data_IF_652481978299
#
_entry.id   IF_652481978299
#
_cell.length_a   1.000
_cell.length_b   1.000
_cell.length_c   1.000
_cell.angle_alpha   90.00
_cell.angle_beta   90.00
_cell.angle_gamma   90.00
#
_symmetry.space_group_name_H-M   'P 1'
#
loop_
_entity.id
_entity.type
_entity.pdbx_description
1 polymer ?
#
# COMPACT_ATOMS: atom_id res chain seq x y z
N UNK A 1 9.37 13.46 3.82
CA UNK A 1 9.11 14.42 3.24
C UNK A 1 9.01 13.73 1.78
N UNK A 2 7.56 13.58 1.16
CA UNK A 2 7.77 13.65 -0.55
C UNK A 2 8.59 14.25 -1.62
N UNK A 3 9.31 13.67 -2.40
CA UNK A 3 10.20 14.55 -3.23
C UNK A 3 9.05 15.28 -3.97
N UNK A 4 9.36 16.18 -4.30
CA UNK A 4 8.21 16.95 -5.61
C UNK A 4 7.73 16.64 -6.83
N UNK A 5 9.09 15.61 -7.48
CA UNK A 5 8.75 14.71 -8.60
C UNK A 5 7.77 13.88 -8.37
N UNK A 6 7.90 12.86 -6.99
CA UNK A 6 6.65 12.19 -6.85
C UNK A 6 5.43 12.40 -6.60
N UNK A 7 4.89 14.06 -5.86
CA UNK A 7 3.61 14.56 -5.50
C UNK A 7 2.94 14.56 -7.39
N UNK A 8 4.04 15.22 -8.07
CA UNK A 8 4.00 15.08 -8.96
C UNK A 8 3.21 14.14 -10.30
N UNK A 9 3.89 13.42 -9.94
CA UNK A 9 3.10 11.62 -10.20
C UNK A 9 1.72 11.41 -9.77
N UNK A 10 2.12 11.44 -8.59
CA UNK A 10 0.85 11.24 -7.60
C UNK A 10 -0.30 12.09 -8.15
N UNK A 11 -0.16 13.13 -8.53
CA UNK A 11 -1.28 14.05 -8.82
C UNK A 11 -1.27 13.59 -10.17
N UNK A 12 -0.56 13.51 -10.94
CA UNK A 12 -0.82 12.53 -12.74
C UNK A 12 -1.53 11.82 -12.49
N UNK A 13 -1.77 10.75 -11.57
CA UNK A 13 -2.09 9.27 -11.57
C UNK A 13 -3.59 9.88 -11.27
N UNK A 14 -3.80 10.79 -10.05
CA UNK A 14 -4.87 10.74 -9.67
C UNK A 14 -5.88 11.95 -10.09
N UNK A 15 -5.67 12.97 -10.77
CA UNK A 15 -6.34 13.90 -11.94
C UNK A 15 -7.22 12.66 -12.68
N UNK A 16 -6.91 11.81 -13.75
CA UNK A 16 -7.60 11.11 -14.77
C UNK A 16 -9.02 10.43 -13.68
N UNK A 17 -8.71 9.85 -12.62
CA UNK A 17 -9.78 9.00 -12.00
C UNK A 17 -10.70 10.19 -11.54
N UNK A 18 -10.08 11.23 -10.92
CA UNK A 18 -11.41 12.38 -10.55
C UNK A 18 -12.10 12.85 -11.52
N UNK A 19 -11.33 13.16 -13.03
CA UNK A 19 -12.51 13.51 -14.13
C UNK A 19 -13.03 12.55 -14.60
N UNK A 20 -12.73 10.95 -14.06
CA UNK A 20 -13.61 10.04 -14.63
C UNK A 20 -14.84 10.11 -13.89
N UNK A 21 -14.89 9.81 -12.78
CA UNK A 21 -15.68 10.06 -11.48
C UNK A 21 -16.49 10.84 -11.88
N UNK A 22 -16.30 12.65 -11.73
CA UNK A 22 -17.06 13.25 -12.45
C UNK A 22 -18.03 13.28 -13.84
N UNK A 23 -16.90 12.95 -14.54
CA UNK A 23 -18.01 12.62 -15.74
C UNK A 23 -19.16 11.48 -15.90
N UNK A 24 -18.59 10.80 -14.92
CA UNK A 24 -20.40 9.46 -14.65
C UNK A 24 -20.81 10.00 -13.92
N UNK A 25 -21.03 10.72 -12.69
CA UNK A 25 -21.51 11.56 -12.17
C UNK A 25 -22.85 12.50 -13.12
N UNK A 26 -21.63 13.43 -13.76
CA UNK A 26 -22.90 14.42 -14.54
C UNK A 26 -23.96 12.94 -15.50
N UNK A 27 -23.51 12.06 -16.14
CA UNK A 27 -24.10 11.37 -17.09
C UNK A 27 -25.28 10.81 -16.46
N UNK A 28 -24.65 10.02 -15.29
CA UNK A 28 -25.70 8.85 -14.66
C UNK A 28 -26.46 9.73 -13.40
N UNK A 29 -25.92 10.62 -12.61
CA UNK A 29 -26.27 11.20 -11.28
C UNK A 29 -25.01 10.45 -10.08
N UNK A 30 -25.64 10.91 -8.95
CA UNK A 30 -24.36 11.05 -8.39
C UNK A 30 -24.34 9.49 -7.58
N UNK A 31 -25.84 8.49 -7.47
CA UNK A 31 -26.15 8.00 -6.64
C UNK A 31 -26.46 6.95 -8.02
N UNK A 32 -26.38 6.88 -8.85
CA UNK A 32 -26.52 6.09 -9.94
C UNK A 32 -26.01 5.14 -10.50
N UNK A 33 -26.38 3.41 -9.53
CA UNK A 33 -25.78 2.39 -9.90
C UNK A 33 -25.94 1.84 -11.57
N UNK A 34 -25.30 1.52 -12.16
CA UNK A 34 -25.93 0.89 -14.02
C UNK A 34 -26.05 -0.25 -13.53
N UNK A 35 -27.31 -1.23 -14.04
CA UNK A 35 -28.22 -2.19 -13.86
C UNK A 35 -27.15 -3.31 -14.73
N UNK A 36 -26.38 -3.29 -15.05
CA UNK A 36 -25.22 -4.02 -16.44
C UNK A 36 -24.90 -5.75 -15.25
N UNK A 37 -24.69 -4.83 -14.04
CA UNK A 37 -24.51 -5.51 -13.04
C UNK A 37 -25.07 -6.93 -12.88
N UNK A 38 -26.87 -6.91 -13.31
CA UNK A 38 -27.57 -7.74 -12.62
C UNK A 38 -27.54 -8.87 -13.69
N UNK A 39 -27.13 -8.59 -15.04
CA UNK A 39 -26.86 -9.50 -15.71
C UNK A 39 -25.40 -9.56 -16.90
N UNK A 40 -24.23 -8.98 -15.67
CA UNK A 40 -22.78 -9.90 -16.01
C UNK A 40 -22.77 -11.02 -15.35
N UNK A 41 -22.94 -12.49 -16.09
CA UNK A 41 -22.28 -13.27 -15.70
C UNK A 41 -20.52 -13.67 -16.11
N UNK A 42 -20.16 -13.10 -15.37
CA UNK A 42 -18.24 -13.56 -16.16
C UNK A 42 -17.90 -14.81 -16.81
N UNK A 43 -17.78 -14.98 -17.24
CA UNK A 43 -17.33 -16.21 -18.07
C UNK A 43 -16.13 -16.93 -17.12
N UNK A 44 -15.51 -18.17 -17.59
CA UNK A 44 -13.63 -18.19 -16.40
C UNK A 44 -13.37 -17.62 -17.52
N UNK A 45 -13.26 -17.07 -18.56
CA UNK A 45 -11.97 -16.02 -19.05
C UNK A 45 -11.84 -14.38 -18.38
N UNK A 46 -13.25 -14.31 -18.20
CA UNK A 46 -13.33 -13.13 -17.69
C UNK A 46 -12.82 -12.25 -16.17
N UNK A 47 -12.62 -13.97 -15.31
CA UNK A 47 -12.44 -13.77 -14.13
C UNK A 47 -11.03 -14.20 -13.76
N UNK A 48 -10.26 -14.64 -14.91
CA UNK A 48 -8.93 -14.72 -15.01
C UNK A 48 -8.28 -13.70 -15.29
N UNK A 49 -8.97 -12.72 -16.80
CA UNK A 49 -8.44 -11.09 -16.85
C UNK A 49 -9.13 -10.41 -15.91
N UNK A 50 -9.94 -10.65 -14.60
CA UNK A 50 -10.07 -9.49 -13.68
C UNK A 50 -9.28 -8.77 -13.64
N UNK A 51 -9.13 -7.36 -13.91
CA UNK A 51 -8.27 -6.56 -13.28
C UNK A 51 -7.80 -6.09 -12.01
N UNK A 52 -8.85 -6.77 -11.35
CA UNK A 52 -8.83 -6.81 -9.62
C UNK A 52 -7.70 -7.64 -9.25
N UNK A 53 -8.04 -9.01 -9.82
CA UNK A 53 -6.44 -9.88 -9.19
C UNK A 53 -5.36 -9.48 -9.61
N UNK A 54 -5.20 -8.69 -11.07
CA UNK A 54 -3.82 -8.14 -11.49
C UNK A 54 -3.36 -7.18 -10.51
N UNK A 55 -3.96 -6.20 -10.47
CA UNK A 55 -3.56 -5.33 -9.39
C UNK A 55 -3.00 -5.68 -8.16
N UNK A 56 -3.57 -7.20 -7.46
CA UNK A 56 -3.10 -7.60 -6.09
C UNK A 56 -1.73 -8.04 -6.66
N UNK A 57 -2.00 -8.79 -7.82
CA UNK A 57 -0.59 -9.67 -8.20
C UNK A 57 0.48 -8.80 -8.47
N UNK A 58 0.26 -7.83 -9.30
CA UNK A 58 1.68 -6.86 -9.74
C UNK A 58 2.09 -6.02 -8.34
N UNK A 59 1.08 -5.76 -7.30
CA UNK A 59 1.23 -5.15 -6.26
C UNK A 59 2.09 -5.87 -5.14
N UNK A 60 2.05 -7.59 -4.95
CA UNK A 60 3.29 -8.25 -4.01
C UNK A 60 4.58 -8.30 -5.16
N UNK A 61 4.41 -8.30 -6.39
CA UNK A 61 5.46 -8.51 -7.27
C UNK A 61 5.89 -6.88 -6.66
N UNK A 62 5.74 -5.74 -6.88
CA UNK A 62 6.48 -4.74 -6.61
C UNK A 62 6.63 -4.68 -4.76
N UNK A 63 5.79 -5.51 -3.87
CA UNK A 63 6.63 -5.31 -2.69
C UNK A 63 7.76 -6.45 -2.46
N UNK A 64 7.84 -7.25 -3.38
CA UNK A 64 8.52 -8.58 -3.60
C UNK A 64 10.40 -7.32 -4.16
N UNK A 65 9.87 -6.96 -5.23
CA UNK A 65 11.16 -6.50 -5.74
C UNK A 65 11.35 -5.00 -4.93
N UNK A 66 11.07 -4.58 -3.79
CA UNK A 66 11.42 -3.86 -3.40
C UNK A 66 12.47 -4.39 -2.20
N UNK A 67 11.94 -5.64 -1.87
CA UNK A 67 12.79 -6.52 -0.72
C UNK A 67 13.57 -6.46 -1.48
N UNK A 68 14.81 -6.72 -2.39
CA UNK A 68 15.44 -7.56 -3.24
C UNK A 68 16.10 -7.17 -4.39
N UNK A 69 17.83 -6.95 -3.82
CA UNK A 69 18.43 -6.61 -4.71
C UNK A 69 19.50 -7.97 -5.50
N UNK A 70 20.07 -7.90 -6.62
CA UNK A 70 20.65 -8.51 -7.25
C UNK A 70 21.83 -7.38 -7.85
N UNK A 71 23.21 -7.99 -7.11
CA UNK A 71 24.23 -7.04 -7.81
C UNK A 71 25.32 -8.33 -7.14
N UNK A 72 25.62 -8.99 -8.17
CA UNK A 72 26.40 -10.80 -8.35
C UNK A 72 26.12 -11.54 -7.26
N UNK A 73 25.06 -10.69 -6.25
CA UNK A 73 24.68 -11.46 -5.20
C UNK A 73 23.06 -11.55 -4.99
N UNK A 74 22.17 -12.29 -4.69
CA UNK A 74 21.16 -12.13 -3.90
C UNK A 74 20.83 -11.64 -2.70
N UNK A 75 20.30 -10.16 -2.28
CA UNK A 75 20.12 -9.56 -1.08
C UNK A 75 18.58 -9.40 -1.08
N UNK A 76 18.88 -9.41 0.37
CA UNK A 76 17.22 -9.19 1.02
C UNK A 76 17.58 -7.59 1.96
N UNK A 77 16.67 -6.83 1.35
CA UNK A 77 16.13 -5.54 2.53
C UNK A 77 15.06 -5.74 3.83
N UNK A 78 15.79 -6.32 4.77
CA UNK A 78 15.36 -6.34 6.12
C UNK A 78 13.96 -4.95 6.29
N UNK A 79 15.06 -3.88 6.30
CA UNK A 79 14.29 -2.73 6.54
C UNK A 79 13.05 -2.56 5.45
N UNK A 80 13.90 -2.39 4.15
CA UNK A 80 12.38 -2.97 3.22
C UNK A 80 11.28 -3.58 3.50
N UNK A 81 11.40 -4.65 4.17
CA UNK A 81 10.34 -5.70 4.26
C UNK A 81 9.10 -5.05 5.67
N UNK A 82 10.01 -4.56 6.42
CA UNK A 82 9.62 -4.10 7.45
C UNK A 82 8.10 -3.02 7.30
N UNK A 83 8.80 -2.39 6.50
CA UNK A 83 8.18 -1.18 6.10
C UNK A 83 7.19 -1.41 5.38
N UNK A 84 6.98 -2.53 4.45
CA UNK A 84 5.95 -3.14 3.44
C UNK A 84 4.82 -3.39 4.36
N UNK A 85 5.37 -4.17 5.45
CA UNK A 85 4.70 -4.81 6.62
C UNK A 85 3.90 -3.77 7.25
N UNK A 86 4.55 -2.57 7.54
CA UNK A 86 3.94 -1.46 8.30
C UNK A 86 2.87 -0.93 7.60
N UNK A 87 3.41 -0.24 6.21
CA UNK A 87 2.31 0.18 5.10
C UNK A 87 0.72 -0.65 4.99
N UNK A 88 1.26 -1.69 4.89
CA UNK A 88 -0.13 -2.44 4.88
C UNK A 88 -0.88 -2.99 6.36
N UNK A 89 -0.23 -2.95 7.60
CA UNK A 89 -0.87 -2.97 8.48
C UNK A 89 -1.75 -1.92 8.64
N UNK A 90 -0.80 -0.87 8.16
CA UNK A 90 -1.45 0.91 8.23
C UNK A 90 -2.73 0.38 7.50
N UNK A 91 -2.73 0.60 6.35
CA UNK A 91 -4.25 0.63 5.28
C UNK A 91 -5.09 -0.99 5.92
N UNK A 92 -4.72 -1.26 6.83
CA UNK A 92 -5.76 -2.55 7.21
C UNK A 92 -6.52 -2.06 8.45
N UNK A 93 -5.68 -1.42 9.51
CA UNK A 93 -6.46 -0.81 10.20
C UNK A 93 -6.98 0.62 10.06
N UNK A 94 -7.06 1.32 8.89
CA UNK A 94 -7.33 2.08 8.33
C UNK A 94 -8.71 1.83 7.74
N UNK A 95 -8.68 0.66 6.75
CA UNK A 95 -9.85 0.03 6.57
C UNK A 95 -10.99 -0.19 7.10
N UNK A 96 -10.39 -0.66 8.13
CA UNK A 96 -11.83 -1.34 9.38
C UNK A 96 -12.42 -0.26 9.90
N UNK A 97 -11.37 1.43 9.84
CA UNK A 97 -12.43 3.12 10.47
C UNK A 97 -13.14 2.93 9.02
N UNK A 98 -13.04 2.45 7.63
CA UNK A 98 -13.49 2.74 6.85
C UNK A 98 -15.01 2.08 6.61
N UNK A 99 -14.58 0.93 7.14
CA UNK A 99 -15.85 -0.13 7.42
C UNK A 99 -16.85 -0.28 8.36
N UNK A 100 -16.49 0.51 9.51
CA UNK A 100 -17.23 1.41 10.42
C UNK A 100 -17.60 2.15 9.98
N UNK A 101 -17.55 3.49 9.23
CA UNK A 101 -18.34 4.37 8.88
C UNK A 101 -19.26 4.29 7.80
N UNK A 102 -18.94 2.97 6.65
CA UNK A 102 -19.59 2.60 5.82
C UNK A 102 -21.27 2.09 6.66
N UNK A 103 -20.82 1.15 7.88
CA UNK A 103 -22.17 1.26 8.69
C UNK A 103 -22.85 2.49 8.61
N UNK A 104 -22.02 3.31 9.21
CA UNK A 104 -22.98 4.27 9.83
C UNK A 104 -23.50 5.35 8.29
N UNK A 105 -23.39 5.09 7.85
CA UNK A 105 -23.78 5.50 6.27
C UNK A 105 -24.83 5.03 5.69
N UNK A 106 -25.35 3.65 5.93
CA UNK A 106 -26.38 2.85 5.85
C UNK A 106 -26.43 2.65 4.34
N UNK A 107 -25.58 3.13 3.59
CA UNK A 107 -25.70 3.20 2.00
C UNK A 107 -25.84 1.74 1.10
N UNK A 108 -27.16 1.31 0.98
CA UNK A 108 -27.45 -0.09 0.76
C UNK A 108 -27.50 0.06 -0.86
N UNK A 109 -27.62 1.75 -1.68
CA UNK A 109 -26.93 1.59 -3.25
C UNK A 109 -26.10 0.57 -3.83
N UNK A 110 -25.97 0.03 -4.85
CA UNK A 110 -25.33 -0.68 -5.60
C UNK A 110 -25.29 -2.11 -4.64
N UNK A 111 -25.62 -2.22 -3.84
CA UNK A 111 -25.69 -3.73 -3.07
C UNK A 111 -26.25 -4.89 -3.89
N UNK A 112 -25.93 -6.27 -3.96
CA UNK A 112 -26.34 -7.18 -4.31
C UNK A 112 -27.55 -7.64 -3.82
N UNK A 113 -28.84 -7.59 -4.71
CA UNK A 113 -29.59 -8.32 -3.96
C UNK A 113 -29.50 -10.07 -3.17
N UNK A 114 -30.05 -9.65 -1.92
CA UNK A 114 -29.87 -11.20 -1.45
C UNK A 114 -28.60 -10.74 0.13
N UNK A 115 -27.75 -9.98 0.29
CA UNK A 115 -26.61 -9.76 0.62
C UNK A 115 -26.71 -8.39 1.20
N UNK A 116 -26.52 -8.18 2.58
CA UNK A 116 -26.41 -6.95 3.32
C UNK A 116 -24.94 -6.72 3.57
N UNK A 117 -24.73 -5.99 2.30
CA UNK A 117 -22.73 -5.27 1.94
C UNK A 117 -23.11 -3.77 2.09
N UNK A 118 -22.45 -3.15 3.64
CA UNK A 118 -22.42 -1.80 3.38
C UNK A 118 -21.53 -0.91 2.38
N UNK A 119 -22.14 -0.71 1.40
CA UNK A 119 -21.46 0.46 -0.05
C UNK A 119 -21.11 1.66 -0.16
N UNK A 120 -21.25 2.40 0.98
CA UNK A 120 -20.84 4.23 1.19
C UNK A 120 -19.95 4.45 0.98
N UNK A 121 -18.76 3.50 1.06
CA UNK A 121 -17.64 4.06 0.72
C UNK A 121 -16.53 3.01 0.19
N UNK A 122 -16.54 3.08 -1.46
CA UNK A 122 -15.44 2.19 -2.17
C UNK A 122 -14.01 1.98 -1.77
N UNK A 123 -14.23 0.81 -1.37
CA UNK A 123 -13.13 -0.25 -1.03
C UNK A 123 -11.79 0.09 -1.82
N UNK A 124 -12.49 -0.18 -2.82
CA UNK A 124 -11.42 -0.87 -4.19
C UNK A 124 -10.39 0.75 -4.62
N UNK A 125 -11.38 1.81 -4.64
CA UNK A 125 -10.33 3.16 -4.96
C UNK A 125 -10.02 3.66 -3.58
N UNK A 126 -10.18 3.33 -2.31
CA UNK A 126 -9.51 3.74 -1.53
C UNK A 126 -8.12 2.96 -1.15
N UNK A 127 -8.41 1.55 -1.55
CA UNK A 127 -6.75 0.40 -1.62
C UNK A 127 -5.74 0.79 -2.04
N UNK A 128 -6.27 0.95 -3.76
CA UNK A 128 -6.07 1.14 -4.97
C UNK A 128 -4.74 2.77 -4.55
N UNK A 129 -5.59 3.72 -4.29
CA UNK A 129 -4.69 5.08 -4.35
C UNK A 129 -3.68 5.17 -3.15
N UNK A 130 -4.53 4.34 -2.48
CA UNK A 130 -3.32 4.47 -1.21
C UNK A 130 -2.22 3.60 -1.81
N UNK A 131 -2.08 2.41 -2.22
CA UNK A 131 -0.87 1.55 -2.26
C UNK A 131 -0.20 2.21 -3.20
N UNK A 132 -0.71 2.77 -4.02
CA UNK A 132 -0.07 4.23 -5.12
C UNK A 132 0.83 4.52 -4.42
N UNK A 133 0.24 5.14 -3.51
CA UNK A 133 0.81 6.42 -2.68
C UNK A 133 2.09 5.75 -1.96
N UNK A 134 1.92 4.57 -1.55
CA UNK A 134 2.71 3.35 -0.98
C UNK A 134 4.42 3.28 -1.39
N UNK A 135 4.02 2.73 -2.65
CA UNK A 135 4.97 2.24 -3.81
C UNK A 135 5.61 3.74 -4.28
N UNK A 136 5.15 4.66 -4.61
CA UNK A 136 6.16 5.82 -4.77
C UNK A 136 6.97 6.34 -3.37
N UNK A 137 6.54 5.92 -2.27
CA UNK A 137 7.21 6.43 -1.58
C UNK A 137 8.68 5.44 -1.15
N UNK A 138 7.97 4.24 -0.88
CA UNK A 138 8.51 2.77 -0.86
C UNK A 138 9.73 2.70 -1.79
N UNK A 139 9.71 3.18 -2.95
CA UNK A 139 10.79 3.57 -3.91
C UNK A 139 11.76 4.80 -3.97
N UNK A 140 11.14 5.77 -3.46
CA UNK A 140 12.23 6.66 -3.02
C UNK A 140 12.65 6.84 -1.96
N UNK A 141 12.44 5.50 -1.46
CA UNK A 141 13.45 4.97 -0.41
C UNK A 141 14.72 4.13 -0.65
N UNK A 142 14.38 3.43 -2.04
CA UNK A 142 15.62 2.84 -2.18
C UNK A 142 16.62 3.31 -1.95
N UNK A 143 17.70 3.02 -1.29
CA UNK A 143 19.17 3.78 -1.88
C UNK A 143 20.03 3.27 -3.01
N UNK A 144 19.87 4.53 -3.68
CA UNK A 144 20.70 4.06 -5.23
C UNK A 144 22.03 4.16 -4.68
N UNK A 145 22.08 2.85 -5.80
CA UNK A 145 23.95 2.26 -5.57
C UNK A 145 25.00 3.40 -5.75
N UNK A 146 25.66 3.30 -5.26
CA UNK A 146 27.20 3.85 -5.31
C UNK A 146 28.58 2.68 -6.18
N UNK A 147 28.16 1.78 -6.42
CA UNK A 147 29.10 0.99 -6.84
C UNK A 147 29.37 1.11 -8.39
N UNK A 148 30.60 1.95 -8.05
CA UNK A 148 31.52 1.83 -9.32
C UNK A 148 32.28 0.25 -8.91
N UNK A 149 32.26 -0.72 -10.32
CA UNK A 149 33.01 -1.33 -10.41
C UNK A 149 34.10 -1.53 -9.59
N UNK A 150 34.66 -2.38 -9.00
CA UNK A 150 35.99 -2.56 -8.09
C UNK A 150 35.77 -1.99 -6.58
N UNK A 151 35.55 -2.62 -5.49
CA UNK A 151 36.11 -2.82 -4.35
C UNK A 151 36.05 -3.94 -3.85
N UNK A 152 36.92 -4.87 -3.98
CA UNK A 152 36.42 -6.41 -3.37
C UNK A 152 36.76 -6.25 -1.76
N UNK A 153 35.35 -6.51 -0.93
CA UNK A 153 35.76 -7.17 0.11
C UNK A 153 35.24 -8.93 0.44
N UNK A 154 36.42 -9.90 0.17
CA UNK A 154 35.55 -10.84 0.85
C UNK A 154 35.10 -10.97 2.15
N UNK A 155 33.95 -10.60 2.71
CA UNK A 155 33.08 -11.13 3.38
C UNK A 155 32.77 -12.83 3.30
N UNK A 156 32.70 -13.67 3.21
CA UNK A 156 32.56 -14.95 3.59
C UNK A 156 31.03 -15.23 4.44
N UNK A 157 30.51 -14.25 4.14
CA UNK A 157 28.80 -14.41 4.70
C UNK A 157 27.82 -14.07 3.50
N UNK A 158 27.53 -14.83 2.75
CA UNK A 158 26.38 -14.59 2.23
C UNK A 158 24.93 -14.49 3.31
N UNK A 159 23.94 -13.63 3.07
CA UNK A 159 22.58 -13.59 3.44
C UNK A 159 22.95 -12.09 4.72
N UNK A 160 21.69 -11.31 4.20
CA UNK A 160 21.15 -10.01 5.27
C UNK A 160 22.55 -9.32 5.45
N UNK A 161 22.77 -8.00 3.95
CA UNK A 161 23.18 -6.76 4.29
C UNK A 161 22.11 -5.88 4.76
N UNK A 162 22.56 -5.37 6.40
CA UNK A 162 21.98 -4.37 6.70
C UNK A 162 22.32 -3.14 6.98
N UNK A 163 21.86 -2.02 5.75
CA UNK A 163 22.46 -0.76 5.68
C UNK A 163 22.12 -0.10 6.15
N UNK A 164 22.91 0.27 7.51
CA UNK A 164 23.09 1.06 8.49
C UNK A 164 23.49 2.74 8.16
N UNK A 165 22.64 2.86 7.21
CA UNK A 165 22.53 3.97 6.29
C UNK A 165 21.87 5.28 7.21
N UNK A 166 22.33 5.95 8.22
CA UNK A 166 22.27 7.59 8.67
C UNK A 166 20.63 7.72 8.49
N UNK A 167 20.00 7.12 9.79
CA UNK A 167 18.71 8.46 9.80
C UNK A 167 18.84 9.26 10.27
N UNK A 168 20.16 9.47 10.74
CA UNK A 168 20.37 11.21 11.35
C UNK A 168 21.25 11.98 10.72
N UNK A 169 21.19 12.04 9.41
CA UNK A 169 21.58 12.97 8.16
C UNK A 169 20.62 13.29 7.19
N UNK A 170 19.74 14.50 7.72
CA UNK A 170 18.89 15.25 6.94
C UNK A 170 19.17 16.20 5.87
N UNK A 171 20.22 15.34 4.89
CA UNK A 171 20.88 15.52 3.96
C UNK A 171 21.38 14.51 3.28
N UNK A 172 20.56 13.87 2.19
CA UNK A 172 20.79 13.52 0.57
C UNK A 172 21.52 14.54 0.12
N UNK A 173 22.49 15.09 0.18
CA UNK A 173 23.04 16.11 -0.67
C UNK A 173 24.26 15.39 -1.75
N UNK A 174 24.93 14.69 -1.24
CA UNK A 174 26.16 13.82 -1.43
C UNK A 174 25.31 12.94 -2.55
N UNK A 175 25.71 13.29 -3.92
CA UNK A 175 25.46 12.39 -4.96
C UNK A 175 24.59 12.37 -5.90
N UNK A 176 24.17 13.35 -6.53
CA UNK A 176 23.37 14.00 -7.40
C UNK A 176 23.78 14.00 -9.10
N UNK A 177 25.23 13.66 -9.05
CA UNK A 177 25.63 13.63 -10.24
C UNK A 177 26.22 12.21 -11.06
N UNK A 178 25.70 11.57 -11.49
CA UNK A 178 26.43 9.74 -12.05
C UNK A 178 26.01 8.67 -11.20
N UNK A 179 24.46 8.30 -10.58
CA UNK A 179 24.06 6.86 -10.64
C UNK A 179 23.42 6.48 -11.68
N UNK A 180 23.84 4.77 -12.30
CA UNK A 180 23.30 4.25 -13.06
C UNK A 180 21.94 3.90 -12.50
N UNK A 181 20.64 3.89 -12.75
CA UNK A 181 19.84 3.37 -12.34
C UNK A 181 19.67 1.35 -11.70
N UNK A 182 19.77 1.13 -10.54
CA UNK A 182 19.93 -0.27 -10.42
C UNK A 182 18.89 -0.72 -11.03
N UNK A 183 19.15 -2.32 -11.49
CA UNK A 183 18.17 -3.20 -11.83
C UNK A 183 16.59 -3.44 -11.07
N UNK A 184 16.83 -3.05 -9.86
CA UNK A 184 16.06 -3.35 -9.25
C UNK A 184 14.66 -1.89 -9.25
N UNK A 185 15.70 -0.36 -9.40
CA UNK A 185 14.45 0.24 -9.65
C UNK A 185 13.81 0.40 -11.21
N UNK A 186 14.69 -0.34 -11.97
CA UNK A 186 14.36 -0.42 -13.36
C UNK A 186 12.67 -1.33 -13.57
N UNK A 187 13.14 -2.65 -12.62
CA UNK A 187 11.72 -2.87 -12.32
C UNK A 187 11.04 -2.95 -11.52
N UNK A 188 11.28 -2.48 -10.85
CA UNK A 188 10.23 -1.53 -9.87
C UNK A 188 9.14 -0.85 -10.78
N UNK A 189 10.42 0.37 -11.57
CA UNK A 189 8.93 1.16 -12.50
C UNK A 189 7.84 0.50 -13.62
N UNK A 190 8.69 -0.88 -13.82
CA UNK A 190 8.01 -1.79 -15.14
C UNK A 190 7.08 -2.53 -13.83
N UNK A 191 7.02 -2.64 -12.89
CA UNK A 191 5.49 -2.46 -12.30
C UNK A 191 5.20 -1.87 -11.45
N UNK A 192 5.33 -0.46 -11.42
CA UNK A 192 4.56 0.39 -11.09
C UNK A 192 3.38 0.87 -12.73
N UNK A 193 4.13 0.49 -13.51
CA UNK A 193 3.27 1.08 -14.95
C UNK A 193 2.16 0.20 -14.81
N UNK A 194 2.37 -1.07 -14.96
CA UNK A 194 1.69 -2.39 -14.64
C UNK A 194 0.56 -2.05 -13.81
N UNK A 195 1.40 -1.73 -12.74
CA UNK A 195 0.26 -1.20 -11.66
C UNK A 195 -0.62 -0.42 -12.15
N UNK A 196 -0.39 0.98 -12.72
CA UNK A 196 -0.93 1.91 -13.37
C UNK A 196 -2.26 1.31 -13.98
N UNK A 197 -1.45 1.05 -15.00
CA UNK A 197 -2.53 -0.06 -16.11
C UNK A 197 -3.36 -0.95 -15.59
N UNK A 198 -3.03 -1.71 -15.19
CA UNK A 198 -4.28 -2.35 -13.97
C UNK A 198 -5.74 -1.72 -13.14
N UNK A 199 -4.56 -0.83 -12.37
CA UNK A 199 -5.85 -0.32 -11.34
C UNK A 199 -6.43 1.05 -12.45
N UNK A 200 -6.23 1.77 -13.80
CA UNK A 200 -7.49 2.25 -14.37
C UNK A 200 -8.37 1.43 -15.02
N UNK A 201 -8.20 0.08 -15.01
CA UNK A 201 -8.99 -0.77 -15.66
C UNK A 201 -9.68 -1.46 -15.17
N UNK A 202 -9.41 -1.63 -13.56
CA UNK A 202 -10.21 -2.13 -12.34
C UNK A 202 -11.30 -0.68 -11.87
N UNK A 203 -11.17 0.40 -11.77
CA UNK A 203 -11.45 1.72 -11.44
C UNK A 203 -12.27 1.64 -12.35
N UNK A 204 -12.09 1.52 -13.70
CA UNK A 204 -13.38 1.36 -15.22
C UNK A 204 -14.12 0.53 -14.77
N UNK A 205 -13.76 -0.63 -15.01
CA UNK A 205 -14.83 -1.61 -14.52
C UNK A 205 -16.05 -1.52 -13.34
N UNK A 206 -15.33 -0.96 -12.26
CA UNK A 206 -16.21 -0.60 -10.70
C UNK A 206 -17.24 -0.04 -11.44
N UNK A 207 -17.06 1.25 -12.01
CA UNK A 207 -17.93 2.32 -12.47
C UNK A 207 -19.11 2.14 -13.43
N UNK A 208 -18.37 1.15 -14.49
CA UNK A 208 -19.26 1.25 -15.88
C UNK A 208 -19.90 -0.26 -15.43
N UNK A 209 -19.59 -1.26 -14.80
CA UNK A 209 -20.76 -2.14 -14.14
C UNK A 209 -21.46 -2.19 -12.64
N UNK A 210 -21.32 -0.69 -12.60
CA UNK A 210 -22.45 -0.26 -11.41
C UNK A 210 -21.90 -0.81 -10.15
N UNK A 211 -20.71 -1.15 -10.02
CA UNK A 211 -20.20 -1.77 -8.63
C UNK A 211 -20.26 -0.56 -7.22
N UNK A 212 -20.20 0.41 -7.35
CA UNK A 212 -20.64 1.44 -7.27
C UNK A 212 -20.65 2.67 -7.53
N UNK A 213 -21.39 3.78 -6.89
CA UNK A 213 -22.21 4.77 -7.82
C UNK A 213 -21.00 5.99 -7.39
N UNK A 214 -20.91 7.04 -8.64
CA UNK A 214 -19.62 7.99 -7.96
C UNK A 214 -19.41 8.65 -6.69
N UNK A 215 -20.87 9.15 -5.90
CA UNK A 215 -20.12 9.13 -4.92
C UNK A 215 -19.54 8.60 -3.85
N UNK A 216 -19.71 7.24 -3.79
CA UNK A 216 -19.07 6.06 -2.88
C UNK A 216 -17.78 6.00 -3.31
N UNK A 217 -17.70 6.34 -4.97
CA UNK A 217 -15.70 6.06 -5.25
C UNK A 217 -15.74 7.65 -4.47
N UNK A 218 -16.23 8.32 -4.52
CA UNK A 218 -15.61 9.74 -4.38
C UNK A 218 -15.24 9.87 -2.70
N UNK A 219 -16.04 9.32 -1.88
CA UNK A 219 -15.50 8.88 -0.74
C UNK A 219 -14.32 8.31 -0.59
N UNK A 220 -14.29 7.37 -1.58
CA UNK A 220 -12.95 5.93 -1.71
C UNK A 220 -11.82 7.06 -1.48
N UNK A 221 -11.77 7.45 -2.53
CA UNK A 221 -10.83 8.44 -3.25
C UNK A 221 -10.60 9.32 -1.18
N UNK A 222 -11.40 10.40 -1.38
CA UNK A 222 -11.17 11.12 -0.08
C UNK A 222 -10.46 10.49 0.71
N UNK A 223 -11.19 9.20 1.60
CA UNK A 223 -10.40 8.81 2.67
C UNK A 223 -9.03 8.28 2.10
N UNK A 224 -8.94 7.38 0.72
CA UNK A 224 -7.21 7.52 0.84
C UNK A 224 -6.22 8.62 0.79
N UNK A 225 -7.03 9.92 0.34
CA UNK A 225 -5.98 11.02 0.87
C UNK A 225 -5.29 11.45 2.42
N UNK A 226 -7.02 10.96 3.22
CA UNK A 226 -6.92 10.94 4.77
C UNK A 226 -5.79 10.48 4.96
N UNK A 227 -5.65 8.73 4.80
CA UNK A 227 -4.95 7.77 5.15
C UNK A 227 -3.25 7.99 4.70
N UNK A 228 -3.45 8.73 3.53
CA UNK A 228 -2.23 9.04 2.86
C UNK A 228 -1.28 10.03 3.95
N UNK A 229 -1.99 11.15 4.37
CA UNK A 229 -1.77 12.21 5.00
C UNK A 229 -1.49 11.59 6.36
N UNK A 230 -2.23 10.87 6.94
CA UNK A 230 -1.69 10.25 8.13
C UNK A 230 -0.95 9.19 8.40
N UNK A 231 -1.02 8.37 7.20
CA UNK A 231 0.79 8.11 6.99
C UNK A 231 1.79 8.52 7.00
N UNK A 232 1.88 9.84 6.69
CA UNK A 232 3.16 10.70 6.61
C UNK A 232 3.50 11.07 7.72
N UNK A 233 2.48 11.39 8.83
CA UNK A 233 2.58 11.10 9.99
C UNK A 233 3.25 10.12 11.38
N UNK A 234 2.39 9.17 10.79
CA UNK A 234 3.09 7.98 11.08
C UNK A 234 4.50 7.52 10.40
N UNK A 235 4.86 7.62 10.02
CA UNK A 235 6.27 7.90 9.37
C UNK A 235 7.61 9.06 10.09
N UNK A 236 6.90 9.94 10.62
CA UNK A 236 7.86 10.66 11.72
C UNK A 236 7.71 10.09 13.36
N UNK A 237 7.07 8.92 13.15
CA UNK A 237 7.67 7.95 14.56
C UNK A 237 9.00 7.25 14.28
N UNK A 238 9.60 7.47 15.48
CA UNK A 238 10.47 6.12 15.16
C UNK A 238 10.72 4.88 14.80
N UNK A 239 11.27 4.62 13.51
CA UNK A 239 10.68 2.88 12.79
C UNK A 239 10.96 2.10 14.03
N UNK A 240 11.73 2.11 15.08
CA UNK A 240 11.43 0.37 16.01
C UNK A 240 10.01 0.93 16.71
N UNK A 241 9.54 2.05 16.85
CA UNK A 241 8.11 2.25 17.59
C UNK A 241 6.91 1.88 16.17
N UNK A 242 7.00 2.36 15.39
CA UNK A 242 6.14 2.18 14.27
C UNK A 242 4.95 0.67 14.21
N UNK A 243 5.78 -0.37 14.05
CA UNK A 243 4.83 -2.20 14.55
C UNK A 243 4.21 -2.08 15.92
N UNK A 244 4.48 -1.20 16.74
CA UNK A 244 4.71 -1.40 17.94
C UNK A 244 2.77 -0.54 17.30
N UNK A 245 2.98 0.67 17.76
CA UNK A 245 1.98 1.48 17.37
C UNK A 245 1.00 0.82 16.12
N UNK A 246 1.51 0.52 14.74
CA UNK A 246 0.63 -0.40 14.28
C UNK A 246 0.21 -1.44 14.72
N UNK A 247 0.21 -2.39 15.85
CA UNK A 247 0.01 -3.79 16.59
C UNK A 247 -1.38 -3.33 17.14
N UNK A 248 -1.03 -2.17 18.05
CA UNK A 248 -2.09 -1.79 18.76
C UNK A 248 -3.40 -0.84 18.03
N UNK A 249 -2.93 0.14 16.71
CA UNK A 249 -3.98 0.28 16.12
C UNK A 249 -4.77 -0.55 15.47
N UNK A 250 -4.20 -1.77 14.87
CA UNK A 250 -5.17 -3.20 14.08
C UNK A 250 -5.86 -3.84 15.31
N UNK A 251 -5.27 -4.27 16.31
CA UNK A 251 -6.12 -4.47 17.07
C UNK A 251 -7.43 -4.03 17.67
N UNK A 252 -6.86 -2.86 18.21
CA UNK A 252 -7.78 -1.52 18.99
C UNK A 252 -9.28 -1.68 17.41
N UNK A 253 -8.65 -0.80 16.59
CA UNK A 253 -9.84 -0.82 15.51
C UNK A 253 -10.16 -2.47 15.03
N UNK A 254 -10.16 -3.33 14.73
CA UNK A 254 -10.45 -4.35 14.78
C UNK A 254 -11.70 -5.19 16.05
N UNK A 255 -11.59 -4.98 17.17
CA UNK A 255 -12.42 -4.63 18.19
C UNK A 255 -13.58 -4.18 17.94
N UNK A 256 -13.31 -2.60 17.91
CA UNK A 256 -14.29 -1.77 17.19
C UNK A 256 -14.96 -2.20 16.87
N UNK A 257 -14.61 -2.53 15.13
CA UNK A 257 -15.00 -3.25 14.15
C UNK A 257 -16.11 -4.33 14.49
N UNK A 258 -15.59 -5.27 15.16
CA UNK A 258 -16.50 -6.43 15.73
C UNK A 258 -17.66 -5.77 16.77
N UNK A 259 -17.10 -4.71 17.90
CA UNK A 259 -18.29 -4.00 18.70
C UNK A 259 -19.70 -3.44 17.95
N UNK A 260 -18.95 -2.68 16.14
CA UNK A 260 -19.78 -1.83 15.97
C UNK A 260 -20.87 -2.43 14.78
N UNK A 261 -20.38 -3.75 14.58
CA UNK A 261 -21.09 -4.74 13.64
C UNK A 261 -21.57 -5.94 14.10
N UNK A 262 -21.82 -5.85 15.21
CA UNK A 262 -22.16 -7.04 16.39
C UNK A 262 -21.39 -8.33 15.67
N UNK A 263 -20.99 -8.39 15.62
CA UNK A 263 -19.80 -9.72 14.88
C UNK A 263 -18.73 -9.96 16.28
N UNK A 264 -19.27 -11.69 16.52
CA UNK A 264 -18.05 -12.11 17.75
C UNK A 264 -16.58 -11.74 16.99
N UNK A 265 -15.71 -11.10 18.04
CA UNK A 265 -14.24 -11.43 17.62
C UNK A 265 -13.82 -12.91 17.41
N UNK A 266 -13.48 -13.12 16.19
CA UNK A 266 -12.76 -14.17 15.25
C UNK A 266 -11.22 -13.86 16.03
N UNK A 267 -10.90 -15.56 15.33
CA UNK A 267 -9.00 -15.41 14.77
C UNK A 267 -9.16 -14.75 13.55
N UNK A 268 -8.84 -14.00 12.85
CA UNK A 268 -8.41 -12.72 12.05
C UNK A 268 -7.22 -13.82 11.58
N UNK A 269 -6.90 -14.33 10.73
CA UNK A 269 -5.39 -14.45 10.03
C UNK A 269 -4.94 -13.38 9.88
N UNK A 270 -5.39 -12.66 9.55
CA UNK A 270 -4.56 -11.41 9.45
C UNK A 270 -4.20 -10.79 10.19
N UNK A 271 -4.16 -11.06 11.63
CA UNK A 271 -3.31 -10.40 12.90
C UNK A 271 -1.57 -10.99 12.59
N UNK A 272 -1.52 -11.84 11.58
CA UNK A 272 -0.14 -12.58 11.63
C UNK A 272 0.44 -11.34 11.08
N UNK A 273 0.03 -10.70 10.05
CA UNK A 273 0.54 -9.26 9.54
C UNK A 273 1.60 -8.41 10.59
N UNK A 274 0.40 -8.13 11.45
CA UNK A 274 1.19 -7.23 12.63
C UNK A 274 2.03 -7.86 13.49
N UNK A 275 1.84 -9.25 14.31
CA UNK A 275 2.74 -10.18 14.49
C UNK A 275 4.14 -10.23 13.95
N UNK A 276 3.97 -10.37 12.64
CA UNK A 276 5.36 -10.32 11.43
C UNK A 276 5.99 -9.42 11.88
N UNK A 277 5.16 -8.00 11.53
CA UNK A 277 5.94 -6.83 11.49
C UNK A 277 6.69 -6.19 12.59
N UNK A 278 5.75 -6.60 14.25
CA UNK A 278 6.54 -6.51 15.14
C UNK A 278 7.88 -7.22 15.63
N UNK A 279 7.83 -8.97 15.59
CA UNK A 279 8.89 -9.50 15.44
C UNK A 279 9.67 -9.21 14.47
N UNK A 280 9.45 -8.52 13.36
CA UNK A 280 10.62 -8.51 12.58
C UNK A 280 11.46 -6.94 13.44
N UNK A 281 10.68 -6.32 13.89
CA UNK A 281 11.41 -4.72 13.73
C UNK A 281 11.61 -5.17 15.19
N UNK A 282 11.80 -5.70 16.22
CA UNK A 282 12.06 -6.32 17.14
C UNK A 282 13.86 -6.91 16.96
N UNK A 283 13.71 -7.84 16.26
CA UNK A 283 14.70 -8.64 15.70
C UNK A 283 15.81 -7.57 15.31
N UNK A 284 15.04 -6.62 14.03
CA UNK A 284 16.75 -5.81 13.34
C UNK A 284 16.52 -5.02 14.83
N UNK A 285 15.84 -4.42 15.67
CA UNK A 285 16.65 -3.43 16.57
C UNK A 285 17.62 -4.47 18.23
N UNK A 286 17.44 -5.56 17.73
CA UNK A 286 18.41 -6.55 18.57
C UNK A 286 19.56 -6.53 18.00
N UNK A 287 19.60 -6.68 16.36
CA UNK A 287 20.62 -6.94 15.88
C UNK A 287 21.42 -5.61 15.53
N UNK A 288 20.60 -4.31 15.97
CA UNK A 288 21.14 -3.11 15.34
C UNK A 288 21.59 -2.15 16.68
N UNK A 289 21.53 -2.67 17.91
CA UNK A 289 21.81 -2.17 19.22
C UNK A 289 23.29 -2.51 19.20
N UNK A 290 24.90 -1.22 19.01
CA UNK A 290 25.96 -1.38 19.18
C UNK A 290 26.31 -2.36 20.35
N UNK A 291 27.12 -3.32 20.53
CA UNK A 291 27.60 -4.07 21.26
C UNK A 291 28.16 -3.65 22.42
N UNK A 292 28.48 -2.21 22.00
CA UNK A 292 29.62 -1.35 23.71
C UNK A 292 28.10 -1.05 24.59
N UNK A 293 26.87 -1.22 24.27
CA UNK A 293 26.28 -0.91 25.24
C UNK A 293 25.22 -1.93 26.57
N UNK A 294 25.60 -2.93 26.02
CA UNK A 294 25.59 -4.28 26.89
C UNK A 294 26.96 -5.09 27.96
N UNK A 295 27.54 -3.58 27.94
CA UNK A 295 28.82 -4.09 29.32
C UNK A 295 28.85 -2.64 30.32
N UNK A 296 27.92 -3.03 30.58
CA UNK A 296 27.71 -2.42 32.10
C UNK A 296 26.49 -3.08 33.22
#
# INVERSE_FOLDING_TARGET
MFNKSLINIFLYYNIPIIIFVFYFWIINGSDSCNIIRFKYYPSLIDKILDPQYWTVIVSLIIACLVCIEYDKHFCIYFTSIIDVLNAYVFHRWNYYIICMLKVSLNDIHCTEIGKIKFNGISGHYFTIIYFFGIFLYLLSSIPHSNTSIFVSFKRHFSICYFPLIHYFSGSNRFNKYNKKPSVRIILCSVGLLLYIIFSYLCMYNTLIYGFHSPRQLLYGIIASFIALVTYSFFLQIPFIYRSVVNFILYTSCYFILCLVTKQSVTNDKLILFPLCSLVMTLFYSFWTIPSNEIED
#
